data_IF_022490081612
#
_entry.id   IF_022490081612
#
_cell.length_a   1.000
_cell.length_b   1.000
_cell.length_c   1.000
_cell.angle_alpha   90.00
_cell.angle_beta   90.00
_cell.angle_gamma   90.00
#
_symmetry.space_group_name_H-M   'P 1'
#
loop_
_entity.id
_entity.type
_entity.pdbx_description
1 polymer ?
#
# COMPACT_ATOMS: atom_id res chain seq x y z
N UNK A 1 32.03 3.12 31.39
CA UNK A 1 30.97 4.37 30.73
C UNK A 1 31.03 3.73 28.69
N UNK A 2 29.44 3.51 29.07
CA UNK A 2 29.59 2.90 27.21
C UNK A 2 28.77 3.96 27.22
N UNK A 3 29.45 4.13 25.43
CA UNK A 3 28.49 5.07 24.77
C UNK A 3 27.73 4.85 24.16
N UNK A 4 26.45 4.75 24.43
CA UNK A 4 25.41 4.25 23.74
C UNK A 4 25.50 5.32 22.25
N UNK A 5 25.74 4.84 21.61
CA UNK A 5 25.53 5.10 20.34
C UNK A 5 23.95 5.26 19.98
N UNK A 6 23.56 6.24 19.25
CA UNK A 6 22.09 6.99 19.00
C UNK A 6 22.25 6.74 17.53
N UNK A 7 21.50 4.90 17.21
CA UNK A 7 21.51 4.52 16.10
C UNK A 7 19.94 5.23 15.84
N UNK A 8 20.46 6.21 15.00
CA UNK A 8 19.65 7.50 14.16
C UNK A 8 18.84 6.49 13.05
N UNK A 9 17.71 6.08 13.75
CA UNK A 9 16.59 4.80 12.31
C UNK A 9 16.78 6.04 11.36
N UNK A 10 17.51 5.53 9.99
CA UNK A 10 17.63 6.39 8.94
C UNK A 10 15.89 6.14 8.13
N UNK A 11 15.31 7.09 8.23
CA UNK A 11 13.89 7.36 7.42
C UNK A 11 13.84 8.03 6.05
N UNK A 12 14.29 7.25 5.28
CA UNK A 12 14.67 7.44 3.76
C UNK A 12 13.59 8.64 2.91
N UNK A 13 14.02 9.55 2.29
CA UNK A 13 12.60 9.98 1.38
C UNK A 13 12.17 9.69 0.32
N UNK A 14 11.31 9.83 0.25
CA UNK A 14 10.26 9.42 -1.12
C UNK A 14 10.62 9.53 -2.58
N UNK A 15 10.31 8.93 -3.09
CA UNK A 15 10.90 9.00 -4.31
C UNK A 15 10.60 10.16 -4.94
N UNK A 16 11.25 10.52 -6.50
CA UNK A 16 10.87 12.21 -7.12
C UNK A 16 9.54 11.66 -7.79
N UNK A 17 9.00 12.98 -7.66
CA UNK A 17 7.54 13.34 -8.59
C UNK A 17 7.72 12.58 -9.58
N UNK A 18 6.49 11.68 -10.51
CA UNK A 18 6.65 11.11 -11.71
C UNK A 18 7.18 9.62 -11.84
N UNK A 19 7.22 9.23 -10.25
CA UNK A 19 7.70 7.78 -10.66
C UNK A 19 6.26 7.05 -10.57
N UNK A 20 6.51 6.06 -11.62
CA UNK A 20 5.23 4.87 -11.12
C UNK A 20 5.49 4.03 -9.80
N UNK A 21 4.13 4.33 -9.34
CA UNK A 21 3.52 3.38 -8.36
C UNK A 21 2.33 2.76 -8.19
N UNK A 22 2.91 1.68 -7.44
CA UNK A 22 1.37 0.77 -6.77
C UNK A 22 1.16 1.15 -5.48
N UNK A 23 -0.43 1.09 -5.32
CA UNK A 23 -0.30 1.37 -2.94
C UNK A 23 -1.08 0.67 -2.61
N UNK A 24 -1.09 0.95 -1.34
CA UNK A 24 -2.08 0.24 -0.42
C UNK A 24 -2.74 1.01 0.15
N UNK A 25 -4.16 0.90 0.35
CA UNK A 25 -4.77 1.54 1.67
C UNK A 25 -5.75 0.86 2.46
N UNK A 26 -5.25 0.99 4.24
CA UNK A 26 -6.29 0.71 4.99
C UNK A 26 -7.03 1.31 5.97
N UNK A 27 -8.37 1.57 5.82
CA UNK A 27 -9.30 2.98 6.38
C UNK A 27 -10.04 2.39 7.95
N UNK A 28 -9.29 3.25 8.76
CA UNK A 28 -10.52 2.75 10.11
C UNK A 28 -10.95 4.34 10.27
N UNK A 29 -12.11 4.67 10.96
CA UNK A 29 -12.46 6.24 11.41
C UNK A 29 -11.90 6.36 12.85
N UNK A 30 -12.08 5.69 13.70
CA UNK A 30 -12.44 5.57 15.11
C UNK A 30 -11.13 5.08 16.33
N UNK A 31 -10.87 3.81 15.93
CA UNK A 31 -9.96 2.73 16.98
C UNK A 31 -9.16 2.68 16.20
N UNK A 32 -8.12 1.89 15.00
CA UNK A 32 -7.45 1.90 14.12
C UNK A 32 -6.77 2.52 13.31
N UNK A 33 -5.17 2.90 13.05
CA UNK A 33 -4.81 4.16 12.02
C UNK A 33 -5.26 3.50 10.87
N UNK A 34 -5.68 4.88 9.80
CA UNK A 34 -5.73 5.21 8.08
C UNK A 34 -4.18 4.94 7.64
N UNK A 35 -3.68 4.18 6.80
CA UNK A 35 -2.44 4.44 6.45
C UNK A 35 -2.57 4.36 4.84
N UNK A 36 -1.78 4.94 4.23
CA UNK A 36 -1.36 4.47 2.59
C UNK A 36 -0.11 4.09 2.81
N UNK A 37 0.18 3.64 1.81
CA UNK A 37 1.60 2.80 1.80
C UNK A 37 1.63 2.47 0.05
N UNK A 38 2.96 3.29 -0.29
CA UNK A 38 3.04 3.05 -1.66
C UNK A 38 4.26 2.22 -2.17
N UNK A 39 4.53 1.40 -3.53
CA UNK A 39 5.84 0.72 -3.90
C UNK A 39 5.97 1.19 -5.40
N UNK A 40 7.17 1.69 -5.15
CA UNK A 40 7.70 1.41 -6.80
C UNK A 40 7.94 0.39 -8.00
N UNK A 41 8.05 0.70 -8.99
CA UNK A 41 8.12 -0.61 -9.83
C UNK A 41 9.30 -1.71 -9.47
N UNK A 42 10.42 -1.07 -8.90
CA UNK A 42 12.15 -1.72 -8.55
C UNK A 42 11.55 -2.31 -7.41
N UNK A 43 10.11 -2.04 -6.49
CA UNK A 43 9.98 -3.13 -5.41
C UNK A 43 10.50 -1.85 -3.68
N UNK A 44 10.64 -0.76 -4.02
CA UNK A 44 10.91 0.48 -3.33
C UNK A 44 9.47 0.31 -2.35
N UNK A 45 9.21 0.12 -1.34
CA UNK A 45 8.08 0.23 0.00
C UNK A 45 8.13 1.39 0.51
N UNK A 46 7.46 2.62 0.51
CA UNK A 46 7.65 3.42 1.18
C UNK A 46 6.45 4.18 1.91
N UNK A 47 6.37 4.81 2.79
CA UNK A 47 5.10 5.65 3.27
C UNK A 47 5.16 7.07 2.65
N UNK A 48 4.53 7.45 1.90
CA UNK A 48 4.23 8.65 1.19
C UNK A 48 4.29 10.07 2.45
N UNK A 49 4.37 11.05 1.55
CA UNK A 49 4.27 12.28 2.66
C UNK A 49 3.59 12.79 1.91
N UNK A 50 2.57 13.95 2.61
CA UNK A 50 2.10 14.66 2.25
C UNK A 50 1.58 16.24 2.37
N UNK A 51 1.17 17.43 2.11
CA UNK A 51 0.79 18.80 2.75
C UNK A 51 2.07 19.33 2.45
N UNK A 52 2.71 20.73 3.04
CA UNK A 52 3.43 21.69 3.46
C UNK A 52 3.92 20.98 4.43
N UNK A 53 3.08 20.88 5.55
CA UNK A 53 4.71 20.23 6.73
C UNK A 53 5.05 18.67 6.19
N UNK A 54 4.66 18.01 4.98
CA UNK A 54 5.39 16.65 4.66
C UNK A 54 5.02 15.35 6.03
N UNK A 55 3.70 15.75 6.36
CA UNK A 55 3.28 14.67 7.11
C UNK A 55 3.05 13.15 6.37
N UNK A 56 3.66 11.80 7.34
CA UNK A 56 3.36 10.69 6.56
C UNK A 56 1.66 10.70 6.41
N UNK A 57 1.68 9.46 5.46
CA UNK A 57 -0.07 9.39 5.55
C UNK A 57 -0.37 7.92 6.09
N UNK A 58 -0.07 8.12 7.79
CA UNK A 58 -0.49 7.31 8.28
C UNK A 58 -1.08 8.42 9.48
N UNK A 59 -2.81 8.01 10.05
CA UNK A 59 -3.13 9.02 10.46
C UNK A 59 -3.59 8.04 12.13
N UNK A 60 -3.46 8.47 13.05
CA UNK A 60 -4.13 7.98 14.51
C UNK A 60 -5.13 8.85 14.56
N UNK A 61 -5.99 8.03 14.76
CA UNK A 61 -7.16 8.81 15.65
C UNK A 61 -7.28 9.55 16.79
N UNK A 62 -6.34 9.02 17.72
CA UNK A 62 -5.88 9.64 19.09
C UNK A 62 -5.99 11.75 18.61
N UNK A 63 -4.65 11.62 17.20
CA UNK A 63 -4.41 13.10 16.65
C UNK A 63 -5.49 14.11 16.36
N UNK A 64 -6.66 13.58 16.15
CA UNK A 64 -7.53 14.07 15.46
C UNK A 64 -8.47 13.87 16.20
N UNK A 65 -9.11 13.97 17.43
CA UNK A 65 -9.86 13.85 18.42
C UNK A 65 -10.74 12.91 18.55
N UNK A 66 -10.27 11.78 18.34
CA UNK A 66 -11.09 10.24 18.62
C UNK A 66 -11.41 10.01 16.72
N UNK A 67 -11.58 11.05 15.95
CA UNK A 67 -11.72 10.10 14.44
C UNK A 67 -10.78 10.94 13.50
N UNK A 68 -10.50 10.24 12.23
CA UNK A 68 -10.03 10.54 11.37
C UNK A 68 -10.85 11.54 9.90
N UNK A 69 -10.62 12.35 9.78
CA UNK A 69 -11.11 13.47 8.34
C UNK A 69 -10.92 12.28 7.87
N UNK A 70 -12.14 12.30 6.62
CA UNK A 70 -11.85 11.87 5.51
C UNK A 70 -11.82 12.23 4.23
N UNK A 71 -11.45 13.89 4.92
CA UNK A 71 -11.20 15.38 3.91
C UNK A 71 -9.82 15.28 4.10
N UNK A 72 -9.23 14.86 4.67
CA UNK A 72 -7.42 14.64 4.74
C UNK A 72 -7.18 13.97 3.84
N UNK A 73 -7.70 12.28 4.72
CA UNK A 73 -7.12 11.43 3.46
C UNK A 73 -7.84 11.63 1.98
N UNK A 74 -8.57 12.42 1.57
CA UNK A 74 -8.60 12.53 0.68
C UNK A 74 -8.04 13.49 -0.24
N UNK A 75 -7.43 14.65 0.62
CA UNK A 75 -5.96 15.07 0.08
C UNK A 75 -5.36 14.75 -0.22
N UNK A 76 -4.71 13.93 0.34
CA UNK A 76 -3.44 13.07 0.42
C UNK A 76 -3.43 12.25 -0.86
N UNK A 77 -4.71 11.79 -1.27
CA UNK A 77 -5.27 11.01 -2.33
C UNK A 77 -4.84 12.01 -3.58
N UNK A 78 -5.32 13.15 -3.74
CA UNK A 78 -5.05 14.16 -4.08
C UNK A 78 -3.76 14.32 -4.87
N UNK A 79 -2.93 14.72 -3.66
CA UNK A 79 -1.79 15.33 -3.65
C UNK A 79 -1.15 14.03 -4.39
N UNK A 80 -1.08 12.56 -3.94
CA UNK A 80 -0.48 11.45 -4.46
C UNK A 80 -0.46 10.97 -5.84
N UNK A 81 -1.68 11.52 -6.36
CA UNK A 81 -1.89 11.28 -7.97
C UNK A 81 -1.82 11.92 -8.65
N UNK A 82 -1.26 13.87 -8.02
CA UNK A 82 -0.38 14.54 -8.86
C UNK A 82 1.07 14.17 -9.08
N UNK A 83 1.59 13.48 -7.45
CA UNK A 83 2.76 13.49 -8.05
C UNK A 83 3.50 12.17 -8.43
N UNK A 84 2.89 10.88 -8.22
CA UNK A 84 2.93 9.64 -8.54
C UNK A 84 2.04 9.23 -9.72
N UNK A 85 2.35 8.17 -10.92
CA UNK A 85 2.17 7.23 -11.91
C UNK A 85 1.22 6.50 -11.10
N UNK A 86 0.42 6.45 -10.46
CA UNK A 86 -0.14 5.05 -9.70
C UNK A 86 -1.31 4.43 -10.36
N UNK A 87 -0.96 2.91 -10.84
CA UNK A 87 -1.11 1.81 -11.61
C UNK A 87 -2.12 1.54 -10.88
N UNK A 88 -2.25 1.19 -9.60
CA UNK A 88 -2.99 0.23 -8.71
C UNK A 88 -3.38 0.26 -7.68
N UNK A 89 -3.55 0.40 -6.97
CA UNK A 89 -4.30 0.39 -4.98
C UNK A 89 -4.85 -0.36 -5.09
N UNK A 90 -4.67 -1.63 -4.08
CA UNK A 90 -5.51 -2.73 -3.03
C UNK A 90 -5.71 -1.45 -1.76
N UNK A 91 -7.22 -1.40 -1.50
CA UNK A 91 -8.56 -1.50 -0.62
C UNK A 91 -8.37 -2.23 0.41
N UNK A 92 -8.47 -2.06 1.66
CA UNK A 92 -9.17 -3.16 2.44
C UNK A 92 -10.41 -2.19 2.97
N UNK A 93 -11.46 -2.73 2.16
CA UNK A 93 -12.81 -1.81 2.52
C UNK A 93 -13.53 -2.02 4.18
N UNK A 94 -12.75 -2.43 5.07
CA UNK A 94 -13.25 -2.69 6.38
C UNK A 94 -13.94 -3.45 6.31
N UNK A 95 -14.96 -3.77 7.79
CA UNK A 95 -15.67 -4.47 8.23
C UNK A 95 -17.05 -4.59 8.21
N UNK A 96 -17.98 -4.77 7.78
CA UNK A 96 -19.54 -4.38 7.20
C UNK A 96 -20.45 -3.77 8.25
N UNK A 97 -20.16 -4.09 9.46
CA UNK A 97 -20.11 -3.13 11.03
C UNK A 97 -19.46 -1.85 11.33
N UNK A 98 -18.54 -1.51 10.83
CA UNK A 98 -18.09 -0.02 11.06
C UNK A 98 -18.62 0.53 9.84
N UNK A 99 -17.99 2.23 10.04
CA UNK A 99 -18.15 2.94 9.19
C UNK A 99 -16.91 2.40 7.65
N UNK A 100 -17.83 1.51 6.33
CA UNK A 100 -17.07 0.82 5.56
C UNK A 100 -16.74 2.85 4.43
N UNK A 101 -15.05 2.03 3.98
CA UNK A 101 -14.38 2.74 3.17
C UNK A 101 -15.54 2.74 1.80
N UNK A 102 -16.02 1.45 1.28
CA UNK A 102 -16.64 1.63 0.17
C UNK A 102 -16.87 1.91 -0.77
N UNK A 103 -17.51 3.45 -0.22
CA UNK A 103 -17.94 4.40 -0.90
C UNK A 103 -17.14 5.49 -1.53
N UNK A 104 -16.12 5.78 -0.57
CA UNK A 104 -14.91 6.84 -0.89
C UNK A 104 -13.75 5.78 -2.11
N UNK A 105 -13.91 4.22 -1.91
CA UNK A 105 -13.04 3.30 -2.90
C UNK A 105 -13.50 3.71 -4.12
N UNK A 106 -14.67 3.37 -4.09
CA UNK A 106 -15.57 3.69 -5.47
C UNK A 106 -15.63 5.22 -6.03
N UNK A 107 -15.55 5.91 -5.21
CA UNK A 107 -15.11 7.66 -5.74
C UNK A 107 -14.07 7.82 -6.10
N UNK A 108 -12.88 7.23 -5.32
CA UNK A 108 -12.10 7.73 -5.63
C UNK A 108 -11.39 6.98 -7.02
N UNK A 109 -11.82 5.86 -7.40
CA UNK A 109 -11.77 5.01 -9.14
C UNK A 109 -12.63 5.78 -10.02
N UNK A 110 -13.73 5.83 -9.60
CA UNK A 110 -14.45 7.39 -10.60
C UNK A 110 -13.81 8.27 -10.76
N UNK A 111 -12.96 8.63 -9.87
CA UNK A 111 -12.28 9.99 -9.98
C UNK A 111 -10.86 10.17 -10.18
N UNK A 112 -10.49 9.26 -10.41
CA UNK A 112 -8.49 8.74 -10.29
C UNK A 112 -8.33 7.93 -11.58
N UNK A 113 -9.26 7.41 -12.50
CA UNK A 113 -9.42 6.39 -13.15
C UNK A 113 -9.99 4.96 -13.06
N UNK A 114 -10.95 4.52 -13.85
CA UNK A 114 -11.31 3.14 -13.77
C UNK A 114 -10.14 1.69 -13.52
N UNK A 115 -10.29 0.94 -12.43
CA UNK A 115 -9.96 -0.11 -11.87
C UNK A 115 -8.36 0.43 -11.38
N UNK A 116 -8.69 0.96 -11.22
CA UNK A 116 -7.19 1.83 -10.06
C UNK A 116 -7.32 1.40 -8.40
N UNK A 117 -8.47 2.04 -8.30
CA UNK A 117 -8.69 1.55 -6.93
C UNK A 117 -9.70 0.33 -6.55
N UNK A 118 -9.09 -0.43 -6.03
CA UNK A 118 -9.84 -2.08 -6.04
C UNK A 118 -9.91 -2.76 -4.81
N UNK A 119 -11.27 -2.76 -4.13
CA UNK A 119 -11.17 -2.97 -2.91
C UNK A 119 -10.68 -4.71 -2.93
N UNK A 120 -9.96 -5.21 -1.82
CA UNK A 120 -8.62 -6.11 -1.80
C UNK A 120 -9.45 -6.30 0.30
N UNK A 121 -9.97 -6.86 0.68
CA UNK A 121 -10.12 -7.52 2.00
C UNK A 121 -9.38 -8.01 2.36
N UNK A 122 -8.90 -8.22 3.20
CA UNK A 122 -7.56 -8.68 4.49
C UNK A 122 -8.04 -10.14 5.29
N UNK A 123 -9.28 -9.88 5.09
CA UNK A 123 -10.70 -10.71 6.39
C UNK A 123 -11.28 -11.45 5.69
N UNK A 124 -12.18 -12.27 6.51
CA UNK A 124 -13.50 -13.11 5.21
C UNK A 124 -12.43 -14.10 5.41
N UNK A 125 -13.78 -15.58 5.36
CA UNK A 125 -13.06 -16.75 5.65
C UNK A 125 -13.21 -16.93 4.08
N UNK A 126 -13.45 -16.33 3.21
CA UNK A 126 -12.97 -16.63 1.41
C UNK A 126 -12.42 -15.60 1.19
N UNK A 127 -11.31 -15.12 2.33
CA UNK A 127 -10.23 -14.80 1.61
C UNK A 127 -8.78 -15.26 2.07
N UNK A 128 -8.81 -16.61 3.25
CA UNK A 128 -7.96 -16.66 3.29
C UNK A 128 -6.94 -17.20 2.79
N UNK A 129 -6.97 -18.01 1.90
CA UNK A 129 -6.15 -18.36 1.03
C UNK A 129 -5.26 -17.23 0.29
N UNK A 130 -6.14 -16.37 -0.28
CA UNK A 130 -5.43 -14.86 -0.97
C UNK A 130 -4.54 -14.36 -0.11
N UNK A 131 -5.07 -14.04 1.23
CA UNK A 131 -4.30 -13.07 2.04
C UNK A 131 -3.33 -13.86 2.42
N UNK A 132 -2.88 -15.24 2.63
CA UNK A 132 -1.98 -16.15 2.70
C UNK A 132 -0.96 -16.09 1.94
N UNK A 133 -1.65 -16.16 0.48
CA UNK A 133 -0.37 -16.36 -0.59
C UNK A 133 0.46 -14.85 -0.46
N UNK A 134 -0.24 -13.66 -0.38
CA UNK A 134 0.20 -12.21 -0.42
C UNK A 134 1.13 -12.41 0.64
N UNK A 135 0.68 -12.85 1.99
CA UNK A 135 1.63 -12.43 3.08
C UNK A 135 3.11 -13.39 2.99
N UNK A 136 3.02 -15.25 2.21
CA UNK A 136 4.10 -15.63 2.08
C UNK A 136 5.01 -14.99 0.82
N UNK A 137 4.24 -14.38 -0.19
CA UNK A 137 4.73 -13.67 -1.26
C UNK A 137 5.65 -11.90 -0.67
N UNK A 138 5.11 -11.34 0.51
CA UNK A 138 5.66 -10.21 0.77
C UNK A 138 6.70 -10.93 1.68
N UNK A 139 6.70 -11.85 2.60
CA UNK A 139 8.17 -12.80 3.07
C UNK A 139 9.02 -12.92 2.45
N UNK A 140 8.81 -13.51 1.00
CA UNK A 140 9.85 -13.84 0.66
C UNK A 140 10.42 -12.89 -0.38
N UNK A 141 10.10 -11.96 -0.40
CA UNK A 141 10.26 -11.07 -1.23
C UNK A 141 11.03 -10.12 -0.39
N UNK A 142 11.06 -9.71 0.74
CA UNK A 142 11.92 -9.42 2.23
C UNK A 142 13.21 -9.91 2.14
N UNK A 143 12.69 -11.34 2.08
CA UNK A 143 14.40 -12.49 2.46
C UNK A 143 15.33 -12.43 1.72
N UNK A 144 14.24 -12.07 0.08
CA UNK A 144 15.11 -12.07 -0.50
C UNK A 144 15.90 -10.33 -1.51
N UNK A 145 15.54 -9.52 -0.52
CA UNK A 145 15.57 -8.28 -0.94
C UNK A 145 15.05 -8.02 -1.84
N UNK A 146 14.27 -8.39 -2.85
CA UNK A 146 13.84 -8.17 -3.74
C UNK A 146 12.47 -6.88 -3.36
N UNK A 147 12.10 -7.02 -2.20
CA UNK A 147 11.55 -5.52 -1.80
C UNK A 147 12.39 -4.96 -1.09
N UNK A 148 12.33 -4.09 -0.67
CA UNK A 148 13.29 -3.07 -0.10
C UNK A 148 12.13 -1.80 1.08
N UNK A 149 12.56 -0.88 1.57
CA UNK A 149 11.69 -0.38 2.70
C UNK A 149 12.16 0.99 2.91
N UNK A 150 11.93 2.04 3.24
CA UNK A 150 12.11 3.39 3.66
C UNK A 150 12.87 3.47 5.04
N UNK A 151 12.55 2.75 5.67
CA UNK A 151 12.84 2.75 6.86
C UNK A 151 11.98 3.57 7.93
N UNK A 152 10.51 4.06 7.32
CA UNK A 152 9.56 4.49 8.25
C UNK A 152 9.59 4.07 9.75
N UNK A 153 9.76 4.82 10.86
CA UNK A 153 9.47 3.99 12.58
C UNK A 153 8.28 3.68 12.48
N UNK A 154 7.30 4.54 12.11
CA UNK A 154 5.78 4.44 12.57
C UNK A 154 5.58 2.48 11.69
N UNK A 155 5.89 2.26 10.57
CA UNK A 155 5.39 0.97 9.50
C UNK A 155 6.97 0.13 10.57
N UNK A 156 8.03 -0.14 11.14
CA UNK A 156 8.91 -0.55 11.62
C UNK A 156 7.66 -1.12 12.99
N UNK A 157 7.76 -0.37 13.71
CA UNK A 157 6.73 -0.48 14.75
C UNK A 157 5.72 -1.38 14.78
N UNK A 158 4.86 -1.54 13.92
CA UNK A 158 3.59 -1.99 13.36
C UNK A 158 3.80 -3.32 12.67
N UNK A 159 4.74 -3.44 11.97
CA UNK A 159 5.30 -4.77 11.80
C UNK A 159 6.15 -5.63 12.90
N UNK A 160 6.73 -4.69 13.73
CA UNK A 160 7.22 -5.71 15.01
C UNK A 160 6.14 -5.59 15.52
N UNK A 161 5.06 -5.47 15.98
CA UNK A 161 3.60 -6.01 15.94
C UNK A 161 2.72 -6.94 15.68
N UNK A 162 3.23 -6.95 14.38
CA UNK A 162 2.31 -7.80 13.41
C UNK A 162 2.37 -9.47 13.93
N UNK A 163 1.30 -10.30 14.10
CA UNK A 163 1.84 -11.77 14.64
C UNK A 163 1.35 -12.65 13.31
N UNK A 164 1.33 -14.01 13.17
CA UNK A 164 0.73 -14.64 12.46
C UNK A 164 -0.08 -15.46 13.02
N UNK A 165 -1.93 -15.27 12.66
CA UNK A 165 -2.67 -15.87 13.61
C UNK A 165 -2.94 -16.99 12.50
N UNK A 166 -3.02 -18.40 13.19
CA UNK A 166 -3.72 -19.30 12.09
C UNK A 166 -5.07 -19.41 12.03
N UNK A 167 -5.22 -19.80 10.33
CA UNK A 167 -6.88 -19.23 10.29
C UNK A 167 -7.09 -20.44 9.76
N UNK A 168 -6.67 -21.98 9.34
CA UNK A 168 -6.13 -23.20 9.14
C UNK A 168 -5.46 -23.58 9.62
N UNK A 169 -5.36 -25.19 9.13
CA UNK A 169 -4.39 -25.76 9.63
C UNK A 169 -3.09 -25.62 9.16
N UNK A 170 -3.11 -25.00 7.93
CA UNK A 170 -1.80 -24.83 6.96
C UNK A 170 -1.99 -23.67 6.32
N UNK A 171 -2.78 -22.65 7.18
CA UNK A 171 -2.88 -21.09 6.58
C UNK A 171 -3.04 -19.88 7.84
N UNK A 172 -2.18 -19.12 7.64
CA UNK A 172 -2.14 -17.88 8.31
C UNK A 172 -2.43 -16.95 7.83
N UNK A 173 -3.40 -15.34 8.69
CA UNK A 173 -3.20 -14.14 8.95
C UNK A 173 -2.62 -13.69 9.40
N UNK A 174 -2.60 -11.79 9.45
CA UNK A 174 -2.07 -10.99 10.35
C UNK A 174 -3.05 -11.12 11.36
N UNK A 175 -2.26 -10.96 12.41
CA UNK A 175 -3.14 -9.98 13.99
C UNK A 175 -2.17 -9.41 15.01
N UNK A 176 -3.08 -8.98 15.48
CA UNK A 176 -2.45 -8.09 16.65
C UNK A 176 -2.32 -9.24 18.30
N UNK A 177 -1.03 -8.98 18.80
CA UNK A 177 -0.95 -9.63 20.21
C UNK A 177 -1.95 -9.15 21.25
N UNK A 178 -2.27 -7.82 20.66
CA UNK A 178 -3.21 -6.88 22.19
C UNK A 178 -3.46 -6.11 21.59
N UNK A 179 -4.66 -5.85 21.43
CA UNK A 179 -6.06 -5.17 21.18
C UNK A 179 -5.62 -3.63 20.98
N UNK A 180 -4.54 -2.93 21.67
CA UNK A 180 -3.81 -1.80 21.53
C UNK A 180 -2.29 -1.48 20.71
N UNK A 181 -2.29 -2.96 20.04
CA UNK A 181 -0.87 -3.16 19.30
C UNK A 181 -1.21 -2.69 17.76
N UNK A 182 -1.25 -1.81 17.10
CA UNK A 182 -1.73 -1.10 15.83
C UNK A 182 -0.44 -2.15 14.91
N UNK A 183 -1.18 -2.56 13.94
CA UNK A 183 -0.41 -3.23 12.86
C UNK A 183 -0.97 -2.58 11.42
N UNK A 184 -2.19 -1.78 11.17
CA UNK A 184 -2.24 -0.92 10.09
C UNK A 184 -1.37 -1.04 8.81
N UNK A 185 -0.46 0.13 9.32
CA UNK A 185 0.92 -0.10 8.62
C UNK A 185 1.33 -1.57 8.03
N UNK A 186 1.77 -2.56 8.52
CA UNK A 186 2.11 -3.84 8.19
C UNK A 186 1.20 -4.79 7.05
N UNK A 187 -0.33 -4.46 7.38
CA UNK A 187 -1.51 -4.77 6.60
C UNK A 187 -1.45 -3.81 5.33
N UNK A 188 -0.80 -2.76 5.29
CA UNK A 188 -1.15 -1.71 4.37
C UNK A 188 0.19 -2.03 3.36
N UNK A 189 1.12 -2.42 4.12
CA UNK A 189 2.10 -2.75 2.88
C UNK A 189 1.96 -3.99 2.30
N UNK A 190 1.32 -5.11 2.88
CA UNK A 190 1.29 -6.35 2.29
C UNK A 190 0.44 -6.08 0.97
N UNK A 191 -0.75 -5.04 1.40
CA UNK A 191 -1.36 -4.41 0.09
C UNK A 191 -0.95 -3.81 -1.01
N UNK A 192 0.15 -2.73 -0.31
CA UNK A 192 1.23 -2.48 -1.74
C UNK A 192 1.42 -3.15 -2.32
N UNK A 193 2.68 -4.47 -1.90
CA UNK A 193 2.94 -5.27 -2.68
C UNK A 193 2.51 -6.53 -3.41
N UNK A 194 1.03 -6.48 -2.74
CA UNK A 194 0.10 -7.05 -3.56
C UNK A 194 0.08 -6.56 -5.23
N UNK A 195 -0.73 -5.44 -4.67
CA UNK A 195 -1.01 -5.03 -5.90
C UNK A 195 0.07 -4.50 -7.19
N UNK A 196 1.33 -4.57 -6.17
CA UNK A 196 2.43 -4.02 -7.14
C UNK A 196 2.91 -5.01 -8.09
N UNK A 197 2.63 -6.85 -6.90
CA UNK A 197 3.36 -7.85 -7.97
C UNK A 197 2.01 -8.07 -9.03
N UNK A 198 0.83 -7.92 -8.38
CA UNK A 198 -0.80 -8.37 -9.47
C UNK A 198 -0.34 -7.47 -10.77
N UNK A 199 0.24 -5.99 -10.59
CA UNK A 199 0.47 -5.09 -11.68
C UNK A 199 1.48 -5.68 -12.18
N UNK A 200 2.75 -6.18 -12.12
CA UNK A 200 3.96 -6.71 -12.73
C UNK A 200 3.48 -7.30 -13.31
N UNK A 201 2.23 -8.41 -13.03
CA UNK A 201 1.94 -10.01 -13.43
C UNK A 201 1.47 -9.67 -15.14
N UNK A 202 0.52 -8.53 -14.81
CA UNK A 202 -0.05 -7.87 -15.50
C UNK A 202 0.90 -6.97 -16.86
N UNK A 203 1.70 -6.94 -17.01
CA UNK A 203 2.65 -5.93 -17.63
C UNK A 203 2.72 -4.52 -16.80
N UNK A 204 2.68 -3.85 -16.09
CA UNK A 204 3.18 -2.69 -15.53
C UNK A 204 4.28 -2.77 -16.01
N UNK A 205 5.15 -1.74 -16.40
CA UNK A 205 6.17 -1.21 -16.17
C UNK A 205 6.92 -2.04 -18.24
N UNK A 206 6.26 -2.67 -18.96
CA UNK A 206 6.46 -3.48 -19.62
C UNK A 206 6.57 -2.50 -21.27
N UNK A 207 7.03 -1.84 -21.61
CA UNK A 207 7.14 -0.85 -22.65
C UNK A 207 6.22 -1.77 -23.73
N UNK A 208 5.26 -1.12 -24.59
CA UNK A 208 4.60 -1.30 -25.47
C UNK A 208 5.60 -1.14 -27.13
N UNK A 209 6.17 -1.92 -27.41
CA UNK A 209 6.95 -1.50 -28.84
C UNK A 209 5.91 -1.93 -29.60
N UNK A 210 5.15 -0.49 -29.66
CA UNK A 210 4.04 -0.67 -31.07
C UNK A 210 5.04 -0.42 -32.53
N UNK A 211 5.39 -2.10 -33.12
CA UNK A 211 5.60 -2.10 -34.39
C UNK A 211 4.55 -1.69 -35.41
N UNK A 212 5.55 0.08 -35.95
CA UNK A 212 4.35 0.42 -36.94
C UNK A 212 5.19 -0.56 -38.32
N UNK A 213 4.36 -1.23 -38.76
CA UNK A 213 4.58 -1.82 -40.07
C UNK A 213 4.32 -0.46 -41.47
N UNK A 214 5.51 0.02 -41.57
CA UNK A 214 5.37 1.16 -42.90
C UNK A 214 5.72 0.42 -44.03
N UNK A 215 4.41 -0.11 -44.28
CA UNK A 215 4.35 -0.98 -45.62
C UNK A 215 4.83 0.02 -46.87
N UNK A 216 6.25 -0.13 -47.50
CA UNK A 216 6.69 0.40 -49.01
C UNK A 216 5.64 -0.31 -49.61
N UNK A 217 4.27 0.38 -50.23
CA UNK A 217 4.28 -0.64 -51.35
C UNK A 217 4.77 0.20 -52.99
N UNK A 218 5.57 -1.01 -53.12
CA UNK A 218 6.04 -0.85 -54.46
C UNK A 218 5.35 -0.97 -55.54
N UNK A 219 4.70 0.06 -56.22
CA UNK A 219 3.96 0.27 -57.12
C UNK A 219 5.19 -0.33 -58.82
N UNK A 220 5.18 -1.85 -58.98
CA UNK A 220 6.21 -2.07 -60.37
C UNK A 220 5.43 -1.07 -61.61
N UNK A 221 5.49 -0.58 -62.28
CA UNK A 221 5.06 0.05 -63.27
C UNK A 221 5.31 -1.03 -64.36
#
# INVERSE_FOLDING_TARGET
MGKQGHHHELWLPNPPDGTPCCGGFDGSENDDTTVIKLETYEGFLFTPRYGPDQRPTVWNPKEWGGRIPRSEVNAAWDELNRRYKLCRIYCDPGFKDEVSWESAIEAWDLRFGPKKFMPWGMSGSSRITAVYRALKRFEADVETRSLTHDGCPITNTHIGNARKIAKTAERYGLGKPQQDRKIDAAVTSVLAHEAACDARAAGWGKQQHTVIYTGRNTRRH
#
